data_IF_562079788260
#
_entry.id   IF_562079788260
#
_cell.length_a   1.000
_cell.length_b   1.000
_cell.length_c   1.000
_cell.angle_alpha   90.00
_cell.angle_beta   90.00
_cell.angle_gamma   90.00
#
_symmetry.space_group_name_H-M   'P 1'
#
loop_
_entity.id
_entity.type
_entity.pdbx_description
1 polymer ?
#
# COMPACT_ATOMS: atom_id res chain seq x y z
N UNK A 1 -18.26 -16.21 -8.78
CA UNK A 1 -18.24 -14.65 -9.11
C UNK A 1 -16.67 -14.42 -9.32
N UNK A 2 -16.52 -14.37 -10.30
CA UNK A 2 -15.43 -13.84 -10.80
C UNK A 2 -14.17 -12.41 -9.88
N UNK A 3 -13.48 -12.52 -9.06
CA UNK A 3 -13.04 -11.46 -8.23
C UNK A 3 -12.22 -10.37 -9.34
N UNK A 4 -12.55 -9.27 -9.50
CA UNK A 4 -11.72 -8.19 -9.94
C UNK A 4 -10.38 -8.18 -8.89
N UNK A 5 -9.26 -7.67 -9.87
CA UNK A 5 -7.68 -7.61 -9.20
C UNK A 5 -7.71 -6.08 -8.87
N UNK A 6 -7.15 -6.02 -7.67
CA UNK A 6 -6.66 -4.83 -6.92
C UNK A 6 -5.47 -4.28 -6.78
N UNK A 7 -5.27 -3.24 -6.78
CA UNK A 7 -3.67 -2.81 -6.47
C UNK A 7 -4.70 -1.46 -5.66
N UNK A 8 -4.01 -1.20 -4.12
CA UNK A 8 -4.85 -0.57 -3.41
C UNK A 8 -3.21 0.93 -3.43
N UNK A 9 -3.34 2.12 -4.03
CA UNK A 9 -2.41 3.01 -3.91
C UNK A 9 -2.52 4.60 -2.95
N UNK A 10 -1.86 4.00 -1.71
CA UNK A 10 -2.43 4.35 -0.61
C UNK A 10 -1.05 5.33 0.45
N UNK A 11 -1.95 6.41 1.17
CA UNK A 11 -1.25 7.08 1.99
C UNK A 11 -1.21 6.39 3.67
N UNK A 12 -1.86 5.35 3.76
CA UNK A 12 -2.56 5.12 5.19
C UNK A 12 -1.78 5.62 6.16
N UNK A 13 -2.16 6.12 7.35
CA UNK A 13 -1.42 6.73 8.56
C UNK A 13 -1.07 8.24 8.26
N UNK A 14 -1.68 9.10 7.12
CA UNK A 14 -1.91 10.32 7.35
C UNK A 14 -2.63 10.65 8.03
N UNK A 15 -4.02 10.48 7.86
CA UNK A 15 -5.14 10.64 8.42
C UNK A 15 -6.44 9.11 8.33
N UNK A 16 -7.27 9.36 8.65
CA UNK A 16 -8.65 8.23 8.85
C UNK A 16 -9.10 7.20 8.44
N UNK A 17 -9.27 8.24 6.80
CA UNK A 17 -10.45 7.54 5.81
C UNK A 17 -9.30 6.55 5.26
N UNK A 18 -8.01 6.29 4.95
CA UNK A 18 -7.32 5.33 4.14
C UNK A 18 -7.50 4.17 4.86
N UNK A 19 -7.75 4.12 6.27
CA UNK A 19 -7.97 2.90 7.26
C UNK A 19 -8.84 2.37 6.67
N UNK A 20 -9.93 3.38 6.95
CA UNK A 20 -11.34 2.75 6.68
C UNK A 20 -11.89 2.76 5.37
N UNK A 21 -11.27 2.82 4.20
CA UNK A 21 -10.98 2.43 3.07
C UNK A 21 -10.43 0.67 2.50
N UNK A 22 -9.20 0.61 3.56
CA UNK A 22 -8.51 -0.42 3.34
C UNK A 22 -9.32 -1.59 4.37
N UNK A 23 -10.27 -1.43 4.94
CA UNK A 23 -10.80 -2.33 6.14
C UNK A 23 -12.41 -2.49 5.04
N UNK A 24 -12.91 -1.63 4.29
CA UNK A 24 -13.75 -1.76 3.51
C UNK A 24 -13.94 -2.65 2.76
N UNK A 25 -12.10 -2.18 1.77
CA UNK A 25 -11.92 -2.80 0.48
C UNK A 25 -12.04 -4.62 0.69
N UNK A 26 -11.10 -5.04 2.21
CA UNK A 26 -10.93 -6.33 2.69
C UNK A 26 -12.66 -6.85 2.83
N UNK A 27 -13.57 -6.10 2.99
CA UNK A 27 -14.86 -6.98 3.16
C UNK A 27 -15.64 -7.14 2.31
N UNK A 28 -15.14 -6.52 0.96
CA UNK A 28 -15.56 -6.86 -0.72
C UNK A 28 -15.03 -8.12 -1.13
N UNK A 29 -16.15 -9.03 -1.27
CA UNK A 29 -15.88 -10.51 -1.76
C UNK A 29 -15.73 -10.22 -3.23
N UNK A 30 -15.82 -9.09 -4.23
CA UNK A 30 -16.06 -9.20 -5.41
C UNK A 30 -14.76 -8.49 -5.75
N UNK A 31 -14.18 -7.92 -4.83
CA UNK A 31 -12.71 -7.61 -4.82
C UNK A 31 -11.88 -8.53 -4.16
N UNK A 32 -10.48 -8.62 -5.09
CA UNK A 32 -9.25 -9.44 -4.85
C UNK A 32 -7.84 -8.27 -4.73
N UNK A 33 -7.24 -7.83 -3.56
CA UNK A 33 -6.53 -6.93 -3.04
C UNK A 33 -5.21 -7.77 -3.23
N UNK A 34 -4.75 -7.43 -4.24
CA UNK A 34 -3.31 -8.43 -4.50
C UNK A 34 -2.13 -7.40 -4.38
N UNK A 35 -1.89 -6.10 -4.02
CA UNK A 35 -1.05 -5.36 -3.64
C UNK A 35 -1.87 -4.01 -2.71
N UNK A 36 -1.14 -3.85 -1.84
CA UNK A 36 -0.86 -2.21 -0.77
C UNK A 36 0.37 -2.21 -1.12
N UNK A 37 0.64 -0.75 -2.29
CA UNK A 37 1.35 0.08 -2.07
C UNK A 37 1.03 1.45 -1.54
N UNK A 38 2.09 1.43 -0.45
CA UNK A 38 2.12 2.80 0.25
C UNK A 38 2.54 3.85 -0.71
N UNK A 39 2.20 5.28 -0.22
CA UNK A 39 3.05 5.86 -1.28
C UNK A 39 2.56 7.59 -0.11
N UNK A 40 3.67 7.88 0.27
CA UNK A 40 3.61 9.11 1.00
C UNK A 40 5.61 9.88 0.86
N UNK A 41 5.48 10.66 1.90
CA UNK A 41 7.06 11.50 2.10
C UNK A 41 7.71 10.38 3.66
N UNK A 42 7.20 9.60 3.76
CA UNK A 42 7.28 8.70 4.90
C UNK A 42 7.08 7.41 4.04
N UNK A 43 7.93 7.01 3.18
CA UNK A 43 7.01 5.43 2.96
C UNK A 43 7.31 4.49 3.74
N UNK A 44 8.26 3.81 4.19
CA UNK A 44 8.72 2.97 5.42
C UNK A 44 7.75 3.20 6.45
N UNK A 45 7.22 4.54 7.17
CA UNK A 45 5.96 4.66 8.01
C UNK A 45 4.90 4.13 7.43
N UNK A 46 4.66 4.71 6.48
CA UNK A 46 3.05 4.58 5.72
C UNK A 46 2.87 2.84 5.31
N UNK A 47 4.09 2.43 5.02
CA UNK A 47 4.05 1.22 5.13
C UNK A 47 3.76 0.00 5.93
N UNK A 48 4.39 0.49 7.46
CA UNK A 48 4.40 -0.32 8.67
C UNK A 48 2.77 0.05 9.17
N UNK A 49 2.45 0.96 8.79
CA UNK A 49 0.90 1.30 9.60
C UNK A 49 -0.57 0.31 8.24
N UNK A 50 0.30 0.21 7.24
CA UNK A 50 -0.66 -0.65 6.50
C UNK A 50 -0.37 -2.21 6.94
N UNK A 51 0.96 -2.45 7.12
CA UNK A 51 1.58 -3.92 6.96
C UNK A 51 0.98 -4.06 8.65
N UNK A 52 0.95 -3.01 9.95
CA UNK A 52 0.23 -3.75 11.12
C UNK A 52 -0.68 -3.92 11.05
N UNK A 53 -1.50 -3.19 10.16
CA UNK A 53 -3.14 -3.06 10.10
C UNK A 53 -3.46 -4.42 9.69
N UNK A 54 -3.00 -4.98 8.12
CA UNK A 54 -3.20 -6.12 7.50
C UNK A 54 -2.78 -7.21 8.54
N UNK A 55 -1.99 -7.12 9.53
CA UNK A 55 -1.21 -8.24 9.95
C UNK A 55 -2.48 -8.23 11.77
N UNK A 56 -3.25 -7.52 11.95
CA UNK A 56 -3.95 -7.34 13.09
C UNK A 56 -5.44 -8.13 12.71
N UNK A 57 -5.66 -7.73 11.51
CA UNK A 57 -7.09 -8.11 10.30
C UNK A 57 -6.70 -9.71 9.87
N UNK A 58 -5.77 -9.94 10.28
CA UNK A 58 -5.41 -11.85 10.04
C UNK A 58 -5.70 -11.56 7.92
N UNK A 59 -5.15 -10.84 7.97
CA UNK A 59 -4.92 -10.44 5.95
C UNK A 59 -3.57 -10.62 5.41
N UNK A 60 -2.69 -10.94 6.42
CA UNK A 60 -1.19 -11.31 5.97
C UNK A 60 -0.70 -11.52 4.35
N UNK A 61 -1.99 -12.39 4.26
CA UNK A 61 -2.07 -12.74 2.48
C UNK A 61 -1.50 -11.60 1.56
N UNK A 62 -1.83 -10.32 1.97
CA UNK A 62 -2.04 -9.58 0.70
C UNK A 62 -0.40 -8.93 0.65
N UNK A 63 0.48 -8.31 0.03
CA UNK A 63 2.08 -7.83 0.34
C UNK A 63 1.37 -6.10 0.12
N UNK A 64 2.27 -6.23 0.83
CA UNK A 64 2.98 -4.57 1.23
C UNK A 64 4.29 -4.37 0.63
N UNK A 65 4.26 -3.33 -0.27
CA UNK A 65 5.03 -2.45 -0.96
C UNK A 65 5.02 -1.09 -0.83
N UNK A 66 6.62 -0.72 -0.66
CA UNK A 66 6.83 0.36 -0.84
C UNK A 66 8.11 1.30 -1.61
N UNK A 67 8.39 2.58 -2.05
CA UNK A 67 9.02 2.89 -2.77
C UNK A 67 10.06 3.78 -1.95
N UNK A 68 11.46 3.46 -1.68
CA UNK A 68 12.25 4.41 -0.84
C UNK A 68 12.30 5.74 -1.66
N UNK A 69 12.01 6.88 -0.51
CA UNK A 69 11.67 8.49 -0.81
C UNK A 69 13.50 8.41 -1.02
N UNK A 70 13.80 9.19 -2.51
CA UNK A 70 15.04 9.85 -2.98
C UNK A 70 15.17 10.35 -2.16
N UNK A 71 14.54 11.18 -1.03
CA UNK A 71 15.24 12.55 0.20
C UNK A 71 14.52 11.92 1.15
N UNK A 72 15.22 12.31 2.35
CA UNK A 72 14.38 12.44 3.67
C UNK A 72 13.56 13.62 3.55
N UNK A 73 11.97 13.03 3.72
CA UNK A 73 11.54 14.33 4.11
C UNK A 73 11.97 15.00 5.31
N UNK A 74 11.26 16.58 5.34
CA UNK A 74 11.40 17.15 6.66
C UNK A 74 10.56 16.79 7.36
N UNK A 75 10.70 15.89 8.90
CA UNK A 75 9.93 15.59 9.71
C UNK A 75 8.52 15.66 9.56
N UNK A 76 7.85 14.97 9.05
CA UNK A 76 6.39 15.04 8.86
C UNK A 76 5.68 14.57 9.84
N UNK A 77 4.42 15.45 9.86
CA UNK A 77 3.68 14.44 11.33
C UNK A 77 3.29 13.27 10.63
N UNK A 78 3.71 12.13 11.72
CA UNK A 78 2.99 10.61 12.05
C UNK A 78 2.30 10.43 12.84
N UNK A 79 0.68 10.46 12.61
CA UNK A 79 -0.14 10.76 13.30
C UNK A 79 -0.46 9.08 14.07
N UNK A 80 -0.29 7.96 13.87
CA UNK A 80 -0.41 7.00 14.33
C UNK A 80 0.86 6.48 14.71
N UNK A 81 2.07 7.16 14.82
CA UNK A 81 3.07 6.78 15.48
C UNK A 81 3.16 5.96 17.03
N UNK A 82 2.08 7.11 17.76
CA UNK A 82 1.85 5.94 18.95
C UNK A 82 1.44 4.76 18.88
N UNK A 83 0.21 4.37 17.89
CA UNK A 83 -0.30 3.00 17.63
C UNK A 83 0.39 2.29 17.24
N UNK A 84 1.72 2.66 16.00
CA UNK A 84 2.59 2.00 15.36
C UNK A 84 3.56 1.34 16.64
N UNK A 85 3.35 1.96 17.30
CA UNK A 85 4.64 1.65 18.53
C UNK A 85 6.02 1.01 18.50
N UNK A 86 6.39 0.39 18.35
CA UNK A 86 7.74 -0.63 17.95
C UNK A 86 7.35 -0.70 16.57
N UNK A 87 6.49 -1.36 16.31
CA UNK A 87 6.22 -2.18 14.81
C UNK A 87 6.77 -1.44 14.10
N UNK A 88 7.98 -2.33 13.05
CA UNK A 88 8.38 -1.52 11.79
C UNK A 88 7.72 -2.57 10.53
N UNK A 89 8.08 -2.42 9.53
CA UNK A 89 7.95 -2.94 8.49
C UNK A 89 7.70 -4.22 8.06
N UNK A 90 9.25 -4.46 8.82
CA UNK A 90 10.11 -5.54 8.69
C UNK A 90 9.78 -6.57 9.69
N UNK A 91 8.69 -6.38 10.77
CA UNK A 91 8.37 -6.81 11.55
C UNK A 91 6.77 -7.52 10.96
N UNK A 92 6.22 -7.03 9.79
CA UNK A 92 5.24 -7.80 8.60
C UNK A 92 5.24 -9.14 8.82
N UNK A 93 4.36 -9.95 9.45
CA UNK A 93 4.63 -11.57 8.76
C UNK A 93 3.84 -12.13 7.31
N UNK A 94 3.52 -11.02 6.45
CA UNK A 94 3.63 -10.80 5.33
C UNK A 94 4.64 -10.62 4.05
N UNK A 95 4.47 -10.39 2.73
CA UNK A 95 5.60 -10.00 2.19
C UNK A 95 5.42 -8.70 1.97
N UNK A 96 6.75 -7.75 2.27
CA UNK A 96 7.12 -6.81 2.11
C UNK A 96 7.85 -6.65 0.99
N UNK A 97 8.02 -5.48 0.11
CA UNK A 97 8.64 -5.33 -1.20
C UNK A 97 9.26 -3.55 -1.35
N UNK A 98 10.46 -3.48 -2.03
CA UNK A 98 11.10 -2.35 -1.93
C UNK A 98 11.12 -1.88 -3.29
N UNK A 99 10.27 -2.52 -4.07
CA UNK A 99 10.63 -1.98 -5.93
C UNK A 99 9.04 -1.66 -6.23
N UNK A 100 8.19 -1.48 -5.44
CA UNK A 100 6.82 -1.53 -5.49
C UNK A 100 5.98 -0.90 -6.88
N UNK A 101 6.93 0.13 -7.40
CA UNK A 101 6.94 -0.04 -8.68
C UNK A 101 6.96 -0.82 -10.00
N UNK A 102 7.92 -1.52 -9.37
CA UNK A 102 8.29 -3.09 -10.55
C UNK A 102 7.32 -4.00 -10.26
N UNK A 103 6.75 -3.90 -8.53
CA UNK A 103 5.69 -4.82 -8.82
C UNK A 103 3.98 -4.52 -8.89
N UNK A 104 3.47 -3.45 -9.16
CA UNK A 104 2.75 -2.95 -9.77
C UNK A 104 3.22 -3.24 -11.35
N UNK A 105 3.73 -2.89 -11.84
CA UNK A 105 4.01 -3.23 -13.46
C UNK A 105 4.10 -4.43 -13.74
N UNK A 106 4.31 -5.43 -12.85
CA UNK A 106 4.17 -6.71 -13.13
C UNK A 106 2.98 -7.58 -12.57
N UNK A 107 2.04 -7.32 -11.75
CA UNK A 107 1.13 -7.32 -11.13
C UNK A 107 0.00 -7.52 -12.60
N UNK A 108 0.20 -5.70 -13.27
CA UNK A 108 -1.29 -5.33 -14.12
C UNK A 108 -0.29 -5.93 -15.67
N UNK A 109 0.35 -6.25 -16.28
CA UNK A 109 0.95 -7.34 -16.81
C UNK A 109 0.54 -8.45 -16.52
N UNK A 110 0.47 -9.11 -15.45
CA UNK A 110 -0.06 -10.94 -15.80
C UNK A 110 -1.08 -10.64 -15.02
N UNK A 111 -2.41 -9.88 -15.05
CA UNK A 111 -3.45 -9.72 -14.67
C UNK A 111 -4.19 -8.69 -15.73
N UNK A 112 -4.83 -9.61 -17.01
CA UNK A 112 -5.48 -8.78 -17.29
C UNK A 112 -7.00 -8.20 -16.55
N UNK A 113 -7.07 -6.55 -16.83
CA UNK A 113 -8.02 -5.82 -15.78
C UNK A 113 -8.33 -5.61 -14.36
N UNK A 114 -7.01 -5.31 -14.30
CA UNK A 114 -6.19 -4.87 -12.83
C UNK A 114 -6.87 -3.36 -12.90
N UNK A 115 -7.96 -3.36 -11.25
CA UNK A 115 -7.98 -2.00 -11.09
C UNK A 115 -6.85 -1.10 -10.15
N UNK A 116 -7.08 -0.12 -10.52
CA UNK A 116 -6.31 0.71 -9.62
C UNK A 116 -6.62 1.54 -8.69
N UNK A 117 -6.72 1.43 -7.36
CA UNK A 117 -7.45 2.14 -6.36
C UNK A 117 -6.60 3.45 -5.95
N UNK A 118 -6.23 4.32 -6.40
CA UNK A 118 -5.74 5.55 -5.97
C UNK A 118 -5.62 6.36 -4.90
N UNK A 119 -5.78 6.63 -3.82
CA UNK A 119 -6.31 7.52 -2.81
C UNK A 119 -5.12 7.99 -1.64
N UNK A 120 -4.00 8.24 -2.50
CA UNK A 120 -2.76 9.05 -1.80
C UNK A 120 -2.26 9.97 -2.83
N UNK A 121 -1.09 10.26 -2.72
CA UNK A 121 -0.88 11.44 -3.57
C UNK A 121 0.11 10.54 -5.00
N UNK A 122 -0.39 11.03 -5.82
CA UNK A 122 -0.33 10.37 -7.58
C UNK A 122 0.89 9.99 -7.99
N UNK A 123 1.92 10.01 -7.08
CA UNK A 123 3.46 10.13 -7.17
C UNK A 123 3.77 8.27 -7.84
N UNK A 124 3.48 7.48 -7.18
CA UNK A 124 3.70 5.98 -7.92
C UNK A 124 3.12 5.98 -9.50
N UNK A 125 2.03 6.48 -8.76
CA UNK A 125 1.27 6.26 -10.79
C UNK A 125 1.56 7.04 -11.64
N UNK A 126 1.84 8.35 -11.77
CA UNK A 126 2.83 9.13 -12.79
C UNK A 126 4.32 8.66 -12.82
N UNK A 127 4.95 7.87 -12.00
CA UNK A 127 5.64 7.44 -12.19
C UNK A 127 5.67 5.78 -12.98
N UNK A 128 4.33 5.19 -12.80
CA UNK A 128 3.81 3.95 -13.37
C UNK A 128 3.88 4.51 -15.30
N UNK A 129 2.98 5.47 -15.50
CA UNK A 129 2.86 5.85 -16.20
C UNK A 129 3.81 6.64 -17.21
N UNK A 130 4.58 6.99 -16.88
CA UNK A 130 6.68 7.17 -16.68
C UNK A 130 6.99 6.10 -17.84
N UNK A 131 6.97 5.12 -17.15
CA UNK A 131 7.52 3.51 -17.20
C UNK A 131 6.90 2.61 -18.14
N UNK A 132 5.74 3.07 -18.42
CA UNK A 132 4.32 2.31 -19.08
C UNK A 132 3.84 3.38 -19.57
N UNK A 133 4.05 3.78 -20.79
CA UNK A 133 3.22 5.04 -21.68
C UNK A 133 1.97 4.37 -23.00
#
# INVERSE_FOLDING_TARGET
>A
MNQRNVILDTDIGGDIDDTWALGMLLNMPELKTNLVLAVSQTPEYTGAVAAKFLQEVGRTDIPVAINPASRKADAPPLPLRKWLGRFKLEDYSGTVLRNGIEEMIRLIEMHKETTIIGIGPMTNLAEFCRRRP
#
